data_IF_515231791034
#
_entry.id   IF_515231791034
#
_cell.length_a   1.000
_cell.length_b   1.000
_cell.length_c   1.000
_cell.angle_alpha   90.00
_cell.angle_beta   90.00
_cell.angle_gamma   90.00
#
_symmetry.space_group_name_H-M   'P 1'
#
loop_
_entity.id
_entity.type
_entity.pdbx_description
1 polymer ?
#
# COMPACT_ATOMS: atom_id res chain seq x y z
N UNK A 1 -4.61 7.49 7.23
CA UNK A 1 -3.86 6.02 6.46
C UNK A 1 -4.60 6.22 5.12
N UNK A 2 -6.07 5.42 5.86
CA UNK A 2 -6.78 5.13 3.85
C UNK A 2 -7.04 6.23 2.97
N UNK A 3 -7.63 7.48 3.83
CA UNK A 3 -7.83 8.41 3.14
C UNK A 3 -6.54 9.26 2.13
N UNK A 4 -5.57 9.38 3.12
CA UNK A 4 -4.13 9.89 2.55
C UNK A 4 -3.63 8.65 1.63
N UNK A 5 -3.77 6.87 1.06
CA UNK A 5 -3.24 6.68 0.22
C UNK A 5 -4.41 6.62 -0.72
N UNK A 6 -5.18 6.73 -0.78
CA UNK A 6 -6.66 6.65 -1.70
C UNK A 6 -6.03 8.66 -2.58
N UNK A 7 -6.29 9.71 -2.21
CA UNK A 7 -5.54 10.25 -2.38
C UNK A 7 -4.62 10.25 -3.26
N UNK A 8 -3.64 10.12 -2.45
CA UNK A 8 -2.54 10.03 -3.19
C UNK A 8 -2.43 9.07 -4.85
N UNK A 9 -3.61 7.98 -4.33
CA UNK A 9 -3.55 7.05 -6.07
C UNK A 9 -4.30 8.09 -7.42
N UNK A 10 -5.48 8.86 -6.64
CA UNK A 10 -6.45 9.51 -7.74
C UNK A 10 -5.75 10.84 -7.70
N UNK A 11 -4.69 11.70 -7.22
CA UNK A 11 -4.16 12.79 -7.66
C UNK A 11 -2.79 12.78 -8.75
N UNK A 12 -2.69 11.21 -8.69
CA UNK A 12 -1.81 11.14 -9.62
C UNK A 12 -2.03 10.16 -10.67
N UNK A 13 -3.36 9.77 -10.42
CA UNK A 13 -4.24 8.82 -11.52
C UNK A 13 -3.61 7.32 -11.83
N UNK A 14 -3.39 6.81 -10.45
CA UNK A 14 -2.61 5.50 -10.25
C UNK A 14 -4.05 4.77 -10.07
N UNK A 15 -3.93 3.36 -11.29
CA UNK A 15 -5.07 2.37 -10.50
C UNK A 15 -4.63 1.37 -9.90
N UNK A 16 -5.88 1.61 -8.67
CA UNK A 16 -5.93 0.31 -7.86
C UNK A 16 -6.89 -0.42 -7.66
N UNK A 17 -6.89 -1.13 -6.97
CA UNK A 17 -8.24 -2.29 -6.50
C UNK A 17 -8.22 -2.29 -4.63
N UNK A 18 -9.60 -2.38 -4.49
CA UNK A 18 -9.51 -3.15 -2.90
C UNK A 18 -9.43 -4.55 -2.95
N UNK A 19 -8.43 -4.81 -1.92
CA UNK A 19 -8.33 -6.07 -1.50
C UNK A 19 -8.48 -6.79 0.12
N UNK A 20 -9.17 -7.57 -0.24
CA UNK A 20 -9.51 -8.11 1.53
C UNK A 20 -8.96 -9.28 1.56
N UNK A 21 -7.48 -9.05 2.31
CA UNK A 21 -6.28 -10.27 2.03
C UNK A 21 -7.42 -11.78 2.77
N UNK A 22 -7.18 -12.54 2.80
CA UNK A 22 -7.52 -14.02 3.93
C UNK A 22 -6.14 -14.08 4.35
N UNK A 23 -4.75 -14.05 4.00
CA UNK A 23 -3.87 -14.02 4.91
C UNK A 23 -2.96 -12.73 5.60
N UNK A 24 -2.03 -13.12 5.98
CA UNK A 24 -1.35 -12.31 6.79
C UNK A 24 -0.48 -11.58 6.22
N UNK A 25 0.01 -10.35 6.55
CA UNK A 25 1.58 -9.88 5.93
C UNK A 25 1.91 -8.96 6.84
N UNK A 26 3.24 -8.41 6.77
CA UNK A 26 4.35 -7.60 7.69
C UNK A 26 3.77 -6.26 8.54
N UNK A 27 2.55 -5.87 7.80
CA UNK A 27 2.22 -4.75 8.57
C UNK A 27 1.22 -5.04 9.54
N UNK A 28 0.94 -6.34 9.71
CA UNK A 28 0.06 -6.69 10.76
C UNK A 28 1.19 -6.67 12.11
N UNK A 29 2.18 -7.42 11.97
CA UNK A 29 3.20 -7.60 12.82
C UNK A 29 3.73 -5.87 13.13
N UNK A 30 4.06 -4.60 12.30
CA UNK A 30 4.53 -3.62 12.22
C UNK A 30 3.02 -2.59 13.30
N UNK A 31 1.96 -2.74 12.72
CA UNK A 31 1.20 -1.94 13.42
C UNK A 31 0.98 -2.12 14.77
N UNK A 32 1.11 -3.41 15.37
CA UNK A 32 1.37 -3.39 17.20
C UNK A 32 2.52 -2.92 17.47
N UNK A 33 3.79 -2.68 16.78
CA UNK A 33 5.23 -2.53 17.24
C UNK A 33 5.07 -0.94 17.86
N UNK A 34 6.23 -0.96 18.86
CA UNK A 34 5.90 0.27 19.73
C UNK A 34 4.62 0.90 20.01
N UNK A 35 4.34 1.98 19.65
CA UNK A 35 3.19 2.68 20.30
C UNK A 35 1.95 2.42 19.45
N UNK A 36 2.19 1.82 18.58
CA UNK A 36 1.17 1.79 17.79
C UNK A 36 2.22 2.48 16.25
N UNK A 37 1.82 1.87 14.89
CA UNK A 37 2.39 1.87 13.52
C UNK A 37 1.73 2.20 12.36
N UNK A 38 0.81 3.36 12.33
CA UNK A 38 -0.36 3.25 11.28
C UNK A 38 0.83 2.36 9.69
N UNK A 39 0.19 1.16 9.42
CA UNK A 39 0.83 0.42 8.48
C UNK A 39 -0.41 0.29 7.52
N UNK A 40 -0.25 -0.45 6.14
CA UNK A 40 -0.70 -0.82 5.18
C UNK A 40 -0.10 -1.57 4.53
N UNK A 41 -0.47 -3.14 4.27
CA UNK A 41 0.08 -3.65 2.48
C UNK A 41 -0.35 -3.35 1.90
N UNK A 42 0.37 -2.75 0.69
CA UNK A 42 0.61 -2.52 -0.40
C UNK A 42 1.21 -4.29 -1.67
N UNK A 43 -0.31 -4.54 -2.13
CA UNK A 43 0.30 -5.49 -3.06
C UNK A 43 0.25 -5.48 -4.43
N UNK A 44 0.55 -5.90 -5.42
CA UNK A 44 0.26 -6.62 -6.90
C UNK A 44 -0.56 -7.85 -6.53
N UNK A 45 -1.56 -7.95 -7.39
CA UNK A 45 -2.06 -9.36 -7.74
C UNK A 45 -1.34 -9.96 -8.38
N UNK A 46 -1.49 -12.04 -7.94
CA UNK A 46 -0.84 -12.79 -8.48
C UNK A 46 -1.48 -14.06 -8.29
N UNK A 47 -1.63 -14.33 -9.30
CA UNK A 47 -2.12 -15.93 -9.35
C UNK A 47 -0.93 -17.11 -8.96
N UNK A 48 -1.28 -18.30 -8.49
CA UNK A 48 -0.57 -18.97 -7.61
C UNK A 48 0.63 -18.68 -6.96
N UNK A 49 0.05 -18.28 -6.17
CA UNK A 49 1.36 -17.26 -5.24
C UNK A 49 2.07 -18.52 -4.36
N UNK A 50 3.29 -18.86 -3.73
CA UNK A 50 3.84 -19.92 -3.41
C UNK A 50 3.82 -21.42 -4.69
N UNK A 51 3.54 -21.57 -5.26
CA UNK A 51 4.07 -22.19 -6.43
C UNK A 51 5.10 -22.06 -7.01
N UNK A 52 5.55 -23.21 -8.04
CA UNK A 52 6.58 -22.72 -8.91
C UNK A 52 6.31 -21.59 -10.12
N UNK A 53 5.56 -21.49 -10.08
CA UNK A 53 4.62 -20.66 -11.72
C UNK A 53 3.82 -19.62 -10.72
N UNK A 54 4.11 -18.70 -10.63
CA UNK A 54 3.39 -17.26 -9.90
C UNK A 54 3.61 -16.59 -11.45
N UNK A 55 2.08 -16.30 -11.65
CA UNK A 55 1.98 -15.20 -12.92
C UNK A 55 1.56 -14.03 -12.39
N UNK A 56 1.61 -12.61 -12.89
CA UNK A 56 1.51 -11.50 -12.27
C UNK A 56 1.74 -10.77 -13.71
N UNK A 57 1.26 -9.55 -13.59
CA UNK A 57 1.04 -8.42 -14.61
C UNK A 57 2.13 -7.34 -14.05
N UNK A 58 2.88 -6.96 -15.87
CA UNK A 58 3.80 -6.34 -15.23
C UNK A 58 3.04 -4.17 -15.20
N UNK A 59 2.16 -4.33 -15.93
CA UNK A 59 1.29 -2.81 -15.53
C UNK A 59 0.84 -2.97 -14.25
N UNK A 60 0.69 -4.53 -13.49
CA UNK A 60 0.57 -3.74 -11.98
C UNK A 60 0.99 -3.46 -11.49
N UNK A 61 2.72 -3.99 -11.30
CA UNK A 61 4.06 -3.69 -10.78
C UNK A 61 4.36 -2.00 -11.15
N UNK A 62 3.92 -1.63 -12.68
CA UNK A 62 4.33 -0.28 -12.78
C UNK A 62 4.06 0.67 -11.65
N UNK A 63 2.33 0.27 -12.13
CA UNK A 63 1.36 0.65 -11.13
C UNK A 63 1.56 0.94 -9.88
N UNK A 64 2.22 -0.56 -8.91
CA UNK A 64 2.42 -0.07 -7.74
C UNK A 64 3.70 0.47 -7.06
N UNK A 65 4.50 0.38 -8.80
CA UNK A 65 5.91 1.37 -8.24
C UNK A 65 5.87 2.56 -8.28
N UNK A 66 4.81 3.36 -9.33
CA UNK A 66 4.54 4.61 -9.21
C UNK A 66 4.13 4.49 -8.34
N UNK A 67 3.08 4.10 -7.60
CA UNK A 67 2.48 4.79 -6.31
C UNK A 67 3.29 4.77 -4.74
N UNK A 68 4.12 3.26 -5.00
CA UNK A 68 4.75 3.82 -3.94
C UNK A 68 5.85 5.38 -3.63
N UNK A 69 6.45 5.03 -5.51
CA UNK A 69 7.27 6.49 -5.28
C UNK A 69 5.99 7.85 -5.06
N UNK A 70 4.73 8.25 -5.41
CA UNK A 70 4.25 9.17 -5.23
C UNK A 70 4.28 8.94 -3.30
N UNK A 71 3.62 8.08 -2.75
CA UNK A 71 3.68 7.78 -1.48
C UNK A 71 4.47 8.08 -0.77
N UNK A 72 5.89 8.30 -1.06
CA UNK A 72 7.14 8.47 -0.66
C UNK A 72 7.33 10.21 -0.85
N UNK A 73 6.72 10.38 -2.19
CA UNK A 73 7.01 12.32 -2.25
C UNK A 73 6.03 12.92 -1.68
N UNK A 74 4.77 12.34 -1.00
CA UNK A 74 4.00 13.19 -0.63
C UNK A 74 3.70 13.04 1.17
N UNK A 75 4.76 11.63 1.15
CA UNK A 75 4.43 11.30 2.96
C UNK A 75 5.49 12.53 2.99
N UNK A 76 5.18 13.62 4.32
CA UNK A 76 5.86 14.68 5.06
C UNK A 76 5.24 15.45 5.84
N UNK A 77 5.19 15.89 7.20
CA UNK A 77 4.93 16.05 7.97
C UNK A 77 3.22 16.41 8.40
N UNK A 78 2.76 16.87 7.30
CA UNK A 78 1.48 17.73 7.16
C UNK A 78 0.54 16.31 6.80
N UNK A 79 0.96 15.64 6.13
CA UNK A 79 0.26 14.78 5.99
C UNK A 79 0.44 13.30 7.07
N UNK A 80 1.48 13.35 7.39
CA UNK A 80 1.79 12.40 8.70
C UNK A 80 0.67 13.20 9.66
N UNK A 81 0.32 14.09 10.48
CA UNK A 81 -0.37 14.49 11.03
C UNK A 81 -1.42 14.16 10.97
N UNK A 82 -2.39 14.07 9.77
CA UNK A 82 -3.28 13.80 8.52
C UNK A 82 -3.78 12.38 8.95
N UNK A 83 -2.41 11.63 8.96
CA UNK A 83 -2.79 10.22 9.04
C UNK A 83 -3.19 9.75 10.56
N UNK A 84 -2.05 10.65 11.20
CA UNK A 84 -2.25 9.75 12.68
C UNK A 84 -3.23 10.67 13.71
N UNK A 85 -4.21 11.68 13.23
CA UNK A 85 -5.33 12.52 13.69
C UNK A 85 -4.89 13.21 14.48
N UNK A 86 -3.89 13.81 14.29
CA UNK A 86 -3.59 14.83 15.31
C UNK A 86 -4.12 16.44 14.77
#
# INVERSE_FOLDING_TARGET
>A
LREFLLSVAEDNHIPYQYFVSKGGTDAAAAQTARNGIPSVALGVASRYIHTHQTVWSIADFEAAKAFVIAIAKSLDNTNLQTIIGD
#
